data_IF_940056667503
#
_entry.id   IF_940056667503
#
_cell.length_a   1.000
_cell.length_b   1.000
_cell.length_c   1.000
_cell.angle_alpha   90.00
_cell.angle_beta   90.00
_cell.angle_gamma   90.00
#
_symmetry.space_group_name_H-M   'P 1'
#
loop_
_entity.id
_entity.type
_entity.pdbx_description
1 polymer ?
#
# COMPACT_ATOMS: atom_id res chain seq x y z
N UNK A 1 18.29 13.52 40.95
CA UNK A 1 17.93 12.17 39.63
C UNK A 1 16.65 11.75 40.63
N UNK A 2 15.78 12.31 39.97
CA UNK A 2 14.16 11.89 40.48
C UNK A 2 14.46 10.08 40.43
N UNK A 3 13.78 9.31 41.56
CA UNK A 3 13.45 8.12 41.24
C UNK A 3 12.08 8.31 40.86
N UNK A 4 11.65 7.45 39.44
CA UNK A 4 10.48 6.82 38.86
C UNK A 4 9.94 5.84 39.39
N UNK A 5 9.34 5.83 40.43
CA UNK A 5 8.60 5.18 41.65
C UNK A 5 7.80 4.60 40.75
N UNK A 6 7.42 3.19 40.00
CA UNK A 6 6.26 3.16 39.46
C UNK A 6 5.34 2.79 40.29
N UNK A 7 4.18 3.35 39.67
CA UNK A 7 2.93 3.84 40.76
C UNK A 7 2.27 2.03 40.63
N UNK A 8 2.43 1.11 39.56
CA UNK A 8 2.21 -0.66 40.02
C UNK A 8 3.04 -1.19 39.29
N UNK A 9 3.29 -2.57 39.86
CA UNK A 9 4.15 -3.53 39.18
C UNK A 9 3.37 -4.68 38.65
N UNK A 10 2.87 -5.37 37.38
CA UNK A 10 2.57 -5.76 37.34
C UNK A 10 3.12 -7.13 36.79
N UNK A 11 2.98 -8.87 37.71
CA UNK A 11 3.91 -9.48 37.39
C UNK A 11 3.23 -10.38 35.70
N UNK A 12 4.20 -9.78 34.82
CA UNK A 12 3.72 -10.71 33.11
C UNK A 12 4.77 -11.65 32.96
N UNK A 13 4.33 -12.90 31.97
CA UNK A 13 4.77 -14.15 31.93
C UNK A 13 4.99 -13.99 30.58
N UNK A 14 6.07 -13.91 30.30
CA UNK A 14 6.95 -13.37 28.70
C UNK A 14 6.51 -14.47 27.82
N UNK A 15 6.05 -15.95 28.26
CA UNK A 15 5.61 -16.87 26.77
C UNK A 15 4.04 -16.37 26.88
N UNK A 16 2.88 -15.76 27.70
CA UNK A 16 2.40 -15.69 27.04
C UNK A 16 1.51 -14.18 25.96
N UNK A 17 2.81 -13.32 27.05
CA UNK A 17 3.17 -12.35 26.48
C UNK A 17 3.87 -12.14 24.43
N UNK A 18 4.85 -12.90 24.49
CA UNK A 18 5.18 -13.41 23.08
C UNK A 18 4.24 -14.01 22.40
N UNK A 19 3.06 -14.66 23.10
CA UNK A 19 2.74 -15.47 21.95
C UNK A 19 1.33 -14.69 21.56
N UNK A 20 0.90 -13.76 22.49
CA UNK A 20 0.33 -12.27 22.47
C UNK A 20 0.61 -11.74 21.19
N UNK A 21 1.73 -10.87 21.48
CA UNK A 21 2.39 -10.29 20.17
C UNK A 21 2.20 -10.99 18.92
N UNK A 22 2.54 -12.19 19.12
CA UNK A 22 2.79 -12.76 17.62
C UNK A 22 1.78 -12.93 16.77
N UNK A 23 1.02 -13.73 17.29
CA UNK A 23 -0.85 -13.35 16.94
C UNK A 23 -1.58 -12.50 16.63
N UNK A 24 -0.93 -10.99 17.29
CA UNK A 24 -1.37 -9.70 16.73
C UNK A 24 -0.63 -9.37 15.93
N UNK A 25 0.38 -10.07 15.53
CA UNK A 25 1.28 -9.16 14.54
C UNK A 25 0.84 -10.25 13.30
N UNK A 26 0.63 -11.48 13.52
CA UNK A 26 0.26 -12.29 12.47
C UNK A 26 -0.93 -12.00 11.99
N UNK A 27 -1.90 -11.70 12.63
CA UNK A 27 -3.25 -11.44 12.31
C UNK A 27 -3.48 -9.60 11.52
N UNK A 28 -2.32 -9.02 11.85
CA UNK A 28 -2.67 -7.63 11.01
C UNK A 28 -1.41 -7.72 10.01
N UNK A 29 -0.74 -8.67 10.06
CA UNK A 29 -0.28 -8.90 8.40
C UNK A 29 -1.36 -9.43 7.70
N UNK A 30 -1.75 -10.43 8.16
CA UNK A 30 -3.04 -11.27 6.93
C UNK A 30 -3.92 -10.56 6.85
N UNK A 31 -4.91 -10.06 8.17
CA UNK A 31 -6.03 -8.86 7.17
C UNK A 31 -5.53 -7.56 6.86
N UNK A 32 -4.55 -6.97 7.38
CA UNK A 32 -4.06 -5.74 7.07
C UNK A 32 -3.12 -5.38 5.46
N UNK A 33 -2.60 -6.62 5.41
CA UNK A 33 -1.56 -6.59 3.92
C UNK A 33 -1.48 -7.10 3.63
N UNK A 34 -1.83 -8.68 3.49
CA UNK A 34 -1.65 -9.90 2.65
C UNK A 34 -2.53 -10.39 1.99
N UNK A 35 -4.08 -10.28 2.53
CA UNK A 35 -5.34 -10.34 1.68
C UNK A 35 -6.01 -9.35 1.02
N UNK A 36 -6.70 -9.16 -0.15
CA UNK A 36 -7.69 -8.26 -0.86
C UNK A 36 -8.45 -8.35 -0.21
N UNK A 37 -8.89 -7.12 -0.07
CA UNK A 37 -10.21 -6.52 0.02
C UNK A 37 -11.41 -7.45 -0.67
N UNK A 38 -12.63 -7.94 -0.02
CA UNK A 38 -13.70 -8.92 -0.66
C UNK A 38 -14.47 -7.49 -1.71
N UNK A 39 -14.28 -6.33 -1.23
CA UNK A 39 -15.27 -5.38 -2.34
C UNK A 39 -14.42 -5.14 -3.83
N UNK A 40 -13.07 -4.74 -3.69
CA UNK A 40 -12.67 -4.37 -4.99
C UNK A 40 -11.57 -5.66 -5.22
N UNK A 41 -10.99 -6.18 -4.23
CA UNK A 41 -9.97 -7.23 -5.04
C UNK A 41 -8.78 -6.34 -4.85
N UNK A 42 -8.77 -5.73 -4.09
CA UNK A 42 -6.95 -4.69 -4.04
C UNK A 42 -6.60 -4.92 -2.43
N UNK A 43 -5.52 -4.90 -2.57
CA UNK A 43 -4.52 -5.11 -1.39
C UNK A 43 -4.17 -3.14 -1.22
N UNK A 44 -3.57 -3.02 0.29
CA UNK A 44 -3.35 -2.17 0.38
C UNK A 44 -2.59 -1.40 -0.61
N UNK A 45 -1.86 -2.00 -0.61
CA UNK A 45 -0.70 -1.21 -1.79
C UNK A 45 -0.95 -1.02 -3.22
N UNK A 46 -1.83 -1.84 -3.51
CA UNK A 46 -2.70 -1.58 -4.90
C UNK A 46 -3.36 -0.35 -4.58
N UNK A 47 -4.02 0.11 -3.99
CA UNK A 47 -5.06 1.03 -3.93
C UNK A 47 -4.05 2.35 -3.67
N UNK A 48 -2.80 2.34 -2.90
CA UNK A 48 -2.32 3.22 -2.82
C UNK A 48 -1.07 3.54 -4.22
N UNK A 49 -0.73 3.17 -4.87
CA UNK A 49 -0.19 3.11 -6.00
C UNK A 49 -1.02 3.41 -7.37
N UNK A 50 -2.78 3.42 -7.51
CA UNK A 50 -3.33 3.89 -8.08
C UNK A 50 -3.91 5.63 -7.48
N UNK A 51 -3.62 5.59 -6.00
CA UNK A 51 -4.00 6.71 -6.36
C UNK A 51 -2.86 7.76 -6.17
N UNK A 52 -1.68 7.45 -5.59
CA UNK A 52 -0.83 8.40 -6.21
C UNK A 52 -0.76 8.87 -7.83
N UNK A 53 -0.87 7.59 -8.82
CA UNK A 53 -1.00 7.61 -10.13
C UNK A 53 -2.03 8.78 -10.14
N UNK A 54 -3.40 8.86 -9.42
CA UNK A 54 -4.31 9.69 -10.01
C UNK A 54 -3.53 11.17 -9.83
N UNK A 55 -3.51 11.10 -8.05
CA UNK A 55 -2.84 12.81 -7.92
C UNK A 55 -1.86 13.22 -8.64
N UNK A 56 -1.40 12.45 -9.24
CA UNK A 56 -0.11 12.74 -10.33
C UNK A 56 -0.77 12.98 -11.94
N UNK A 57 -2.19 13.09 -12.14
CA UNK A 57 -3.04 13.01 -13.11
C UNK A 57 -2.12 12.00 -14.60
N UNK A 58 -1.82 10.85 -13.91
CA UNK A 58 -1.43 9.97 -14.87
C UNK A 58 -2.55 8.90 -15.21
N UNK A 59 -4.10 9.70 -15.62
CA UNK A 59 -5.48 8.58 -16.09
C UNK A 59 -4.62 8.19 -17.44
N UNK A 60 -5.76 7.06 -17.54
CA UNK A 60 -5.87 6.79 -18.65
C UNK A 60 -6.18 7.94 -19.66
N UNK A 61 -5.61 7.58 -21.16
CA UNK A 61 -5.77 8.83 -21.91
C UNK A 61 -5.02 10.01 -21.75
N UNK A 62 -3.72 9.86 -20.80
CA UNK A 62 -2.61 10.79 -20.48
C UNK A 62 -1.60 10.06 -20.74
N UNK A 63 -0.11 11.00 -21.47
CA UNK A 63 1.15 10.07 -21.12
C UNK A 63 1.29 9.06 -20.37
N UNK A 64 2.42 8.27 -20.40
CA UNK A 64 2.64 7.15 -19.71
C UNK A 64 4.29 8.05 -19.15
N UNK A 65 3.80 7.91 -17.65
CA UNK A 65 5.03 8.25 -17.01
C UNK A 65 5.95 7.41 -16.27
N UNK A 66 7.29 8.04 -16.48
CA UNK A 66 8.46 6.30 -15.90
C UNK A 66 7.75 5.89 -14.66
N UNK A 67 8.09 4.75 -14.78
CA UNK A 67 7.73 3.73 -13.38
C UNK A 67 8.24 4.17 -11.76
N UNK A 68 9.83 4.68 -12.40
CA UNK A 68 10.40 5.60 -11.12
C UNK A 68 9.41 6.65 -10.21
N UNK A 69 9.11 7.29 -11.28
CA UNK A 69 8.20 8.74 -10.55
C UNK A 69 6.92 8.56 -9.98
N UNK A 70 6.54 7.36 -10.19
CA UNK A 70 5.09 6.82 -9.28
C UNK A 70 5.66 6.11 -7.95
N UNK A 71 6.59 5.63 -7.91
CA UNK A 71 7.20 4.58 -7.07
C UNK A 71 7.76 5.48 -5.78
N UNK A 72 8.54 6.44 -6.71
CA UNK A 72 8.85 7.55 -5.58
C UNK A 72 7.80 8.52 -5.02
N UNK A 73 6.71 9.14 -5.28
CA UNK A 73 5.24 9.37 -4.75
C UNK A 73 4.81 8.19 -4.06
N UNK A 74 5.00 7.13 -4.06
CA UNK A 74 4.08 6.16 -3.46
C UNK A 74 4.93 5.88 -2.04
N UNK A 75 6.29 5.93 -2.11
CA UNK A 75 6.92 5.41 -0.91
C UNK A 75 7.16 7.00 -0.18
N UNK A 76 7.52 7.77 -0.69
CA UNK A 76 7.52 9.05 -0.44
C UNK A 76 6.61 9.86 0.65
N UNK A 77 5.39 9.40 -0.02
CA UNK A 77 4.03 10.41 1.07
C UNK A 77 3.04 8.85 1.28
N UNK A 78 2.86 7.30 0.74
CA UNK A 78 1.91 6.88 1.24
C UNK A 78 2.08 5.63 1.82
N UNK A 79 3.32 4.87 1.55
CA UNK A 79 3.58 3.37 1.51
C UNK A 79 5.29 3.30 1.89
N UNK A 80 5.51 3.82 3.28
CA UNK A 80 7.01 3.76 3.95
C UNK A 80 7.77 2.61 3.81
N UNK A 81 8.09 1.96 2.57
CA UNK A 81 8.47 0.47 2.92
C UNK A 81 9.61 0.75 1.42
N UNK A 82 10.48 -0.55 1.37
CA UNK A 82 11.70 -0.63 0.21
C UNK A 82 10.46 -0.09 -1.01
N UNK A 83 11.60 0.24 -2.51
CA UNK A 83 11.24 0.50 -3.73
C UNK A 83 10.62 -0.47 -4.80
N UNK A 84 11.61 -1.17 -4.48
CA UNK A 84 11.34 -2.58 -5.02
C UNK A 84 9.82 -3.16 -4.90
N UNK A 85 9.09 -3.28 -3.37
CA UNK A 85 7.75 -3.43 -3.10
C UNK A 85 6.77 -2.85 -4.20
N UNK A 86 6.71 -1.40 -4.16
CA UNK A 86 6.16 -1.04 -4.69
C UNK A 86 6.12 -1.06 -6.82
N UNK A 87 7.98 -1.11 -6.73
CA UNK A 87 7.58 -1.27 -8.48
C UNK A 87 7.46 -2.78 -8.40
N UNK A 88 7.42 -3.80 -8.02
CA UNK A 88 7.08 -5.14 -8.26
C UNK A 88 5.26 -5.74 -8.30
N UNK A 89 5.06 -4.41 -7.89
CA UNK A 89 3.42 -4.45 -7.42
C UNK A 89 2.62 -3.59 -8.48
N UNK A 90 3.32 -2.91 -9.13
CA UNK A 90 3.00 -1.99 -10.24
C UNK A 90 3.23 -3.32 -11.74
N UNK A 91 3.88 -3.42 -11.26
CA UNK A 91 4.61 -4.67 -12.92
C UNK A 91 3.61 -5.88 -12.86
N UNK A 92 2.96 -6.10 -11.58
CA UNK A 92 2.01 -7.30 -11.60
C UNK A 92 0.53 -6.63 -12.02
N UNK A 93 0.29 -5.65 -11.44
CA UNK A 93 -0.81 -4.74 -12.12
C UNK A 93 -0.41 -4.66 -13.46
N UNK A 94 0.26 -4.25 -14.05
CA UNK A 94 0.30 -4.12 -15.65
C UNK A 94 0.58 -5.60 -16.56
N UNK A 95 0.91 -6.89 -15.54
CA UNK A 95 1.23 -7.95 -16.46
C UNK A 95 -0.63 -8.85 -16.49
N UNK A 96 -0.66 -9.00 -18.28
CA UNK A 96 -2.25 -9.23 -18.04
C UNK A 96 -1.93 -10.98 -18.31
N UNK A 97 -1.28 -11.47 -17.62
CA UNK A 97 -1.04 -12.93 -17.03
C UNK A 97 -1.23 -12.77 -15.85
N UNK A 98 -1.12 -11.61 -14.70
CA UNK A 98 -1.46 -11.69 -13.16
C UNK A 98 -2.22 -11.54 -12.78
N UNK A 99 -2.97 -10.36 -13.83
CA UNK A 99 -4.40 -9.80 -13.07
C UNK A 99 -5.42 -10.32 -14.69
N UNK A 100 -6.78 -10.26 -14.33
CA UNK A 100 -7.70 -10.77 -15.03
C UNK A 100 -8.48 -9.47 -15.89
N UNK A 101 -7.96 -8.16 -15.28
CA UNK A 101 -8.52 -7.17 -15.64
C UNK A 101 -7.31 -5.97 -14.76
N UNK A 102 -5.85 -5.97 -16.22
CA UNK A 102 -4.80 -5.19 -15.28
C UNK A 102 -5.20 -3.83 -15.18
N UNK A 103 -5.07 -2.82 -14.19
CA UNK A 103 -4.98 -1.98 -14.09
C UNK A 103 -4.11 -0.69 -14.35
N UNK A 104 -3.23 -1.18 -14.75
CA UNK A 104 -2.27 -0.43 -14.88
C UNK A 104 -1.50 -0.46 -16.64
N UNK A 105 -1.97 0.60 -17.55
CA UNK A 105 -1.16 0.50 -18.74
C UNK A 105 0.38 0.63 -18.76
N UNK A 106 0.93 -0.46 -18.89
CA UNK A 106 2.57 -0.38 -18.98
C UNK A 106 2.88 -0.14 -20.20
N UNK A 107 4.50 0.34 -20.68
CA UNK A 107 4.57 0.83 -21.79
C UNK A 107 6.60 0.33 -21.27
N UNK A 108 6.82 -0.87 -22.45
CA UNK A 108 8.18 -1.34 -22.29
C UNK A 108 8.49 -2.86 -21.86
N UNK A 109 9.28 -3.33 -20.76
CA UNK A 109 9.35 -4.63 -20.53
C UNK A 109 9.01 -4.78 -19.06
N UNK A 110 7.82 -5.49 -19.06
CA UNK A 110 7.69 -6.16 -17.34
C UNK A 110 7.28 -7.35 -17.35
N UNK A 111 8.51 -8.48 -17.88
CA UNK A 111 8.51 -9.60 -17.67
C UNK A 111 7.88 -10.40 -18.71
N UNK A 112 8.18 -11.54 -18.68
CA UNK A 112 7.48 -12.88 -19.61
C UNK A 112 6.93 -13.84 -18.59
N UNK A 113 6.19 -14.51 -19.36
CA UNK A 113 5.10 -15.62 -18.13
C UNK A 113 6.37 -16.65 -18.48
N UNK A 114 7.57 -16.55 -19.31
CA UNK A 114 8.53 -18.04 -18.91
C UNK A 114 9.90 -17.56 -18.07
N UNK A 115 9.38 -16.66 -17.39
CA UNK A 115 10.30 -16.12 -16.09
C UNK A 115 11.10 -15.07 -16.35
N UNK A 116 11.02 -14.64 -17.49
CA UNK A 116 12.14 -13.21 -17.72
C UNK A 116 11.28 -11.79 -16.53
N UNK A 117 12.65 -11.30 -16.33
CA UNK A 117 12.19 -10.58 -15.18
C UNK A 117 11.62 -8.75 -15.61
N UNK A 118 11.02 -8.13 -15.05
CA UNK A 118 10.74 -6.67 -15.43
C UNK A 118 12.33 -5.96 -15.58
N UNK A 119 12.27 -4.70 -16.19
CA UNK A 119 13.45 -4.17 -16.58
C UNK A 119 13.29 -3.22 -15.74
N UNK A 120 14.36 -2.60 -14.96
CA UNK A 120 14.50 -1.76 -13.90
C UNK A 120 13.55 -0.71 -14.46
N UNK A 121 13.28 0.29 -13.23
CA UNK A 121 11.74 1.49 -13.00
C UNK A 121 12.33 2.58 -13.65
N UNK A 122 13.40 2.96 -13.93
CA UNK A 122 13.94 3.69 -15.00
C UNK A 122 13.63 3.86 -16.29
N UNK A 123 13.56 2.37 -16.98
CA UNK A 123 13.11 2.10 -18.10
C UNK A 123 11.95 1.81 -18.54
N UNK A 124 10.89 1.48 -17.90
CA UNK A 124 9.60 1.17 -17.66
C UNK A 124 8.42 2.73 -17.65
N UNK A 125 7.50 2.56 -18.36
CA UNK A 125 6.59 3.55 -18.13
C UNK A 125 5.12 3.39 -18.16
N UNK A 126 4.28 4.23 -17.36
CA UNK A 126 3.12 3.18 -16.55
C UNK A 126 2.04 4.77 -16.83
N UNK A 127 0.78 4.36 -17.28
CA UNK A 127 -0.68 5.14 -16.71
C UNK A 127 -1.71 4.10 -16.26
N UNK A 128 -2.63 4.57 -15.70
CA UNK A 128 -4.09 3.94 -15.35
C UNK A 128 -4.06 3.49 -16.79
N UNK A 129 -4.68 1.73 -16.55
CA UNK A 129 -5.64 1.36 -17.02
C UNK A 129 -7.24 2.13 -17.14
N UNK A 130 -7.85 1.86 -18.20
CA UNK A 130 -9.59 2.56 -18.18
C UNK A 130 -10.18 2.00 -16.99
N UNK A 131 -10.15 0.59 -16.73
CA UNK A 131 -11.19 0.24 -15.43
C UNK A 131 -10.28 0.54 -13.93
N UNK A 132 -9.16 1.01 -13.87
CA UNK A 132 -8.77 1.94 -12.61
C UNK A 132 -9.56 3.05 -11.91
N UNK A 133 -9.93 4.07 -13.40
CA UNK A 133 -10.97 5.51 -13.24
C UNK A 133 -12.28 4.91 -12.80
N UNK A 134 -12.74 3.56 -12.94
CA UNK A 134 -14.07 3.05 -12.42
C UNK A 134 -13.93 3.07 -11.07
N UNK A 135 -12.45 2.54 -10.59
CA UNK A 135 -12.63 1.88 -9.07
C UNK A 135 -12.04 3.30 -8.34
N UNK A 136 -11.50 4.38 -9.21
CA UNK A 136 -11.67 5.78 -8.26
C UNK A 136 -12.50 6.63 -8.76
N UNK A 137 -13.59 6.11 -9.18
CA UNK A 137 -14.79 6.95 -9.53
C UNK A 137 -15.37 7.64 -7.15
N UNK A 138 -15.91 8.30 -7.85
CA UNK A 138 -16.73 8.65 -6.48
C UNK A 138 -15.78 9.26 -4.54
N UNK A 139 -14.09 9.04 -5.65
CA UNK A 139 -13.16 9.73 -4.13
C UNK A 139 -13.60 10.76 -3.50
N UNK A 140 -14.05 11.57 -4.84
CA UNK A 140 -14.75 12.94 -3.64
C UNK A 140 -15.93 12.76 -2.76
N UNK A 141 -16.60 11.43 -3.08
CA UNK A 141 -17.83 11.57 -2.41
C UNK A 141 -17.66 11.14 -0.55
N UNK A 142 -16.46 11.30 0.03
CA UNK A 142 -15.88 10.67 1.00
C UNK A 142 -16.36 9.40 1.31
N UNK A 143 -16.71 8.03 0.56
CA UNK A 143 -17.45 7.29 0.54
C UNK A 143 -16.23 6.29 1.19
N UNK A 144 -15.02 6.63 1.68
CA UNK A 144 -13.98 5.77 2.12
C UNK A 144 -12.78 6.97 2.97
N UNK A 145 -12.74 6.88 4.16
CA UNK A 145 -12.08 7.19 5.08
C UNK A 145 -10.57 7.43 4.87
N UNK A 146 -9.70 8.34 4.41
CA UNK A 146 -8.40 9.04 4.19
C UNK A 146 -7.98 9.16 5.58
N UNK A 147 -6.48 8.83 5.61
CA UNK A 147 -5.92 8.53 7.26
C UNK A 147 -4.07 9.12 6.52
N UNK A 148 -3.77 10.87 6.25
CA UNK A 148 -2.26 10.72 6.19
C UNK A 148 -1.38 9.51 7.54
N UNK A 149 -0.82 9.25 6.11
CA UNK A 149 0.48 8.23 6.97
C UNK A 149 1.61 9.30 7.40
N UNK A 150 1.73 10.10 8.59
CA UNK A 150 2.87 10.79 9.06
C UNK A 150 4.07 9.89 9.26
N UNK A 151 4.79 10.42 7.89
CA UNK A 151 6.59 10.10 8.37
C UNK A 151 7.10 10.11 10.03
N UNK A 152 6.86 10.53 10.89
CA UNK A 152 7.46 10.75 11.52
C UNK A 152 7.42 10.03 12.99
N UNK A 153 6.71 9.38 13.16
CA UNK A 153 5.82 8.31 14.47
C UNK A 153 4.97 7.38 13.71
N UNK A 154 5.81 5.81 13.21
CA UNK A 154 5.70 4.94 13.29
C UNK A 154 5.92 4.48 15.05
N UNK A 155 4.91 4.57 15.86
CA UNK A 155 5.19 4.32 17.20
C UNK A 155 3.82 2.95 17.35
N UNK A 156 4.88 1.86 17.69
CA UNK A 156 4.46 0.71 18.37
C UNK A 156 2.63 0.88 18.64
N UNK A 157 2.31 1.71 19.28
CA UNK A 157 0.99 2.11 19.49
C UNK A 157 0.12 2.09 18.27
N UNK A 158 -0.21 2.30 17.31
CA UNK A 158 -0.37 2.33 15.83
C UNK A 158 -0.81 1.07 15.37
N UNK A 159 0.01 -0.09 15.77
CA UNK A 159 -0.56 -1.52 15.17
C UNK A 159 -1.48 -1.79 16.20
N UNK A 160 -1.82 -1.27 17.28
CA UNK A 160 -3.23 -1.66 18.12
C UNK A 160 -4.81 -1.47 17.56
N UNK A 161 -4.60 -0.46 17.20
CA UNK A 161 -5.84 -0.12 15.98
C UNK A 161 -6.88 -1.12 15.43
N UNK A 162 -8.02 -1.16 15.92
CA UNK A 162 -8.88 -2.25 15.29
C UNK A 162 -8.44 -3.14 13.70
N UNK A 163 -8.27 -4.44 13.67
CA UNK A 163 -8.18 -4.88 12.50
C UNK A 163 -8.86 -3.95 11.11
N UNK A 164 -10.43 -3.49 11.41
CA UNK A 164 -10.99 -3.30 10.74
C UNK A 164 -10.48 -1.40 10.05
N UNK A 165 -9.08 -0.90 11.19
CA UNK A 165 -8.62 0.34 10.67
C UNK A 165 -7.68 0.10 9.74
N UNK A 166 -7.01 -0.71 9.90
CA UNK A 166 -5.59 -1.15 8.99
C UNK A 166 -6.17 -1.37 7.46
N UNK A 167 -7.03 -2.10 7.05
CA UNK A 167 -7.92 -2.86 5.66
C UNK A 167 -8.35 -1.28 5.27
N UNK A 168 -8.82 -0.33 5.99
CA UNK A 168 -9.55 1.15 5.50
C UNK A 168 -8.16 2.33 5.06
N UNK A 169 -7.06 1.98 4.98
CA UNK A 169 -5.51 2.04 4.94
C UNK A 169 -5.44 3.52 4.41
N UNK A 170 -5.10 4.22 5.20
CA UNK A 170 -4.01 5.88 5.33
C UNK A 170 -3.73 5.80 3.62
N UNK A 171 -4.46 6.71 3.05
CA UNK A 171 -4.78 7.68 2.21
C UNK A 171 -4.53 8.82 3.17
N UNK A 172 -3.95 10.46 2.58
CA UNK A 172 -3.98 11.73 3.00
C UNK A 172 -5.41 12.04 3.09
N UNK A 173 -5.52 12.55 3.93
CA UNK A 173 -6.35 13.82 4.13
C UNK A 173 -6.61 14.73 3.13
N UNK A 174 -7.00 14.66 1.99
CA UNK A 174 -7.23 16.54 1.35
C UNK A 174 -7.55 17.61 2.71
N UNK A 175 -6.50 18.05 2.71
CA UNK A 175 -6.28 19.84 3.12
C UNK A 175 -7.31 20.61 2.41
#
# INVERSE_FOLDING_TARGET
MGEIAAKEIVPVDIGKELKQSYLDYAMSVIVGRALPDARDGLKPVHRRVLYAMHVLNNDFGRPHKKSARIVGDVIGKYHPHGDSAAYETIVRMAQWWSLRYPLVDGQGNFGSMDGDGPAAQRYTEVRMARISQELLADLEKETVNYVAVSYTHLRAHETLRSPRDATLSRMPSSA
#
